data_IF_763460504455
#
_entry.id   IF_763460504455
#
_cell.length_a   1.000
_cell.length_b   1.000
_cell.length_c   1.000
_cell.angle_alpha   90.00
_cell.angle_beta   90.00
_cell.angle_gamma   90.00
#
_symmetry.space_group_name_H-M   'P 1'
#
loop_
_entity.id
_entity.type
_entity.pdbx_description
1 polymer ?
#
# COMPACT_ATOMS: atom_id res chain seq x y z
N UNK A 1 -21.06 -11.97 -7.44
CA UNK A 1 -19.80 -11.52 -7.35
C UNK A 1 -19.02 -12.02 -6.61
N UNK A 2 -17.46 -12.10 -6.98
CA UNK A 2 -16.50 -12.87 -6.45
C UNK A 2 -15.43 -11.94 -6.10
N UNK A 3 -15.03 -11.85 -5.33
CA UNK A 3 -13.90 -11.47 -4.44
C UNK A 3 -12.15 -12.22 -4.54
N UNK A 4 -11.38 -11.01 -5.52
CA UNK A 4 -10.02 -12.26 -5.74
C UNK A 4 -8.95 -11.26 -4.96
N UNK A 5 -8.30 -12.04 -4.12
CA UNK A 5 -7.56 -11.62 -3.45
C UNK A 5 -5.85 -12.36 -3.67
N UNK A 6 -5.03 -11.31 -3.89
CA UNK A 6 -3.31 -11.81 -3.86
C UNK A 6 -2.30 -11.11 -3.30
N UNK A 7 -2.01 -11.62 -2.50
CA UNK A 7 -0.75 -10.75 -1.59
C UNK A 7 0.09 -11.05 -2.52
N UNK A 8 1.24 -10.32 -2.07
CA UNK A 8 2.66 -9.70 -2.27
C UNK A 8 2.92 -9.09 -1.02
N UNK A 9 4.57 -9.85 -1.05
CA UNK A 9 5.54 -9.13 0.24
C UNK A 9 6.33 -7.75 -0.21
N UNK A 10 6.87 -7.18 0.45
CA UNK A 10 8.09 -6.41 0.40
C UNK A 10 8.69 -5.83 1.70
N UNK A 11 9.44 -5.00 1.61
CA UNK A 11 10.95 -4.63 2.75
C UNK A 11 10.69 -3.39 2.67
N UNK A 12 10.45 -2.43 3.44
CA UNK A 12 10.54 -0.78 3.18
C UNK A 12 11.21 -0.33 4.73
N UNK A 13 11.71 0.85 5.18
CA UNK A 13 11.96 1.29 6.04
C UNK A 13 11.53 3.03 6.13
N UNK A 14 10.58 3.70 7.03
CA UNK A 14 10.16 4.74 7.06
C UNK A 14 10.52 5.01 8.36
N UNK A 15 10.27 6.45 8.79
CA UNK A 15 10.43 6.98 9.72
C UNK A 15 8.98 8.05 9.96
N UNK A 16 8.19 8.29 10.99
CA UNK A 16 6.99 9.52 11.68
C UNK A 16 7.82 10.81 11.87
N UNK A 17 7.43 11.94 10.92
CA UNK A 17 7.75 12.81 11.32
C UNK A 17 6.88 13.92 10.87
N UNK A 18 6.15 14.78 11.73
CA UNK A 18 5.12 16.28 11.49
C UNK A 18 6.18 17.59 11.18
N UNK A 19 6.18 18.03 10.25
CA UNK A 19 7.33 18.67 9.59
C UNK A 19 6.90 20.36 10.67
N UNK A 20 5.43 20.17 10.82
CA UNK A 20 4.43 21.19 11.49
C UNK A 20 4.93 21.79 13.15
N UNK A 21 5.37 20.59 13.87
CA UNK A 21 5.60 20.22 15.05
C UNK A 21 6.87 20.33 15.43
N UNK A 22 7.10 20.90 17.00
CA UNK A 22 8.60 20.78 16.88
C UNK A 22 9.11 19.37 17.00
N UNK A 23 10.65 19.58 17.26
CA UNK A 23 11.35 18.27 17.35
C UNK A 23 10.80 18.05 18.65
N UNK A 24 10.33 18.07 19.97
CA UNK A 24 10.01 17.52 21.22
C UNK A 24 8.52 16.75 20.70
N UNK A 25 7.79 17.57 20.20
CA UNK A 25 6.50 16.92 19.85
C UNK A 25 6.50 15.93 19.17
N UNK A 26 6.89 15.75 18.12
CA UNK A 26 7.25 14.67 17.52
C UNK A 26 7.61 14.03 17.96
N UNK A 27 8.61 14.16 18.92
CA UNK A 27 9.30 12.75 19.89
C UNK A 27 8.42 12.11 20.93
N UNK A 28 7.85 12.65 21.43
CA UNK A 28 6.65 13.01 22.37
C UNK A 28 5.44 11.87 21.73
N UNK A 29 5.03 12.51 20.50
CA UNK A 29 3.67 11.49 19.67
C UNK A 29 4.23 10.34 19.01
N UNK A 30 5.21 10.14 18.25
CA UNK A 30 5.83 8.98 17.45
C UNK A 30 7.39 7.95 18.02
N UNK A 31 7.76 8.47 19.09
CA UNK A 31 8.40 8.25 19.99
C UNK A 31 9.80 7.29 19.36
N UNK A 32 10.15 5.90 19.35
CA UNK A 32 10.92 6.05 18.42
C UNK A 32 11.05 6.47 16.99
N UNK A 33 9.84 5.94 16.36
CA UNK A 33 9.23 6.11 15.04
C UNK A 33 9.36 7.60 14.46
N UNK A 34 9.89 8.54 14.98
CA UNK A 34 10.17 9.89 14.66
C UNK A 34 11.96 9.72 14.52
N UNK A 35 13.10 8.95 14.66
CA UNK A 35 14.25 8.87 14.58
C UNK A 35 14.36 9.01 13.03
N UNK A 36 15.03 9.59 12.34
CA UNK A 36 15.10 9.94 10.89
C UNK A 36 15.75 8.56 10.38
N UNK A 37 16.79 7.90 10.95
CA UNK A 37 17.47 7.12 10.46
C UNK A 37 16.61 6.00 9.92
N UNK A 38 15.39 5.56 10.69
CA UNK A 38 14.54 5.16 10.49
C UNK A 38 14.57 3.98 11.31
N UNK A 39 13.56 3.05 10.46
CA UNK A 39 13.84 1.27 10.72
C UNK A 39 12.85 1.10 9.82
N UNK A 40 12.66 -0.19 9.66
CA UNK A 40 11.80 -1.16 8.28
C UNK A 40 10.94 -2.71 8.79
N UNK A 41 9.96 -2.63 8.12
CA UNK A 41 9.44 -3.89 8.17
C UNK A 41 9.17 -4.64 6.90
N UNK A 42 8.99 -6.00 7.41
CA UNK A 42 8.57 -6.99 6.23
C UNK A 42 7.07 -6.50 6.25
N UNK A 43 6.35 -6.09 5.23
CA UNK A 43 5.43 -5.63 4.85
C UNK A 43 4.21 -6.61 3.70
N UNK A 44 3.43 -7.30 4.37
CA UNK A 44 2.32 -7.81 3.45
C UNK A 44 1.05 -6.66 2.76
N UNK A 45 1.12 -6.94 1.60
CA UNK A 45 -0.13 -6.27 0.78
C UNK A 45 -0.91 -7.28 0.46
N UNK A 46 -2.08 -6.85 0.50
CA UNK A 46 -3.46 -7.87 -0.24
C UNK A 46 -4.22 -6.95 -0.90
N UNK A 47 -4.12 -7.16 -2.20
CA UNK A 47 -4.92 -6.46 -3.03
C UNK A 47 -6.38 -7.28 -3.92
N UNK A 48 -7.46 -6.54 -3.17
CA UNK A 48 -8.96 -7.69 -3.83
C UNK A 48 -9.40 -7.02 -4.88
N UNK A 49 -9.67 -7.38 -5.85
CA UNK A 49 -10.30 -7.05 -7.03
C UNK A 49 -11.78 -8.04 -6.99
N UNK A 50 -12.94 -7.43 -7.20
CA UNK A 50 -13.83 -8.11 -7.39
C UNK A 50 -14.96 -7.67 -8.38
N UNK A 51 -15.47 -8.88 -9.30
CA UNK A 51 -16.30 -8.91 -10.22
C UNK A 51 -16.84 -10.41 -10.72
N UNK A 52 -17.40 -10.53 -11.97
CA UNK A 52 -18.56 -11.69 -12.16
C UNK A 52 -16.98 -12.34 -12.75
N UNK A 53 -17.26 -13.84 -12.94
CA UNK A 53 -16.44 -14.98 -13.13
C UNK A 53 -16.79 -14.86 -15.02
N UNK A 54 -15.88 -14.70 -15.88
CA UNK A 54 -16.22 -14.11 -17.78
C UNK A 54 -16.73 -15.83 -17.71
N UNK A 55 -17.37 -16.06 -18.30
CA UNK A 55 -18.51 -17.20 -18.61
C UNK A 55 -17.61 -18.33 -19.60
N UNK A 56 -16.26 -17.99 -20.42
CA UNK A 56 -15.61 -18.56 -21.05
C UNK A 56 -13.86 -18.95 -20.35
N UNK A 57 -13.65 -18.47 -19.60
CA UNK A 57 -12.46 -18.41 -18.70
C UNK A 57 -12.77 -19.00 -17.68
N UNK A 58 -13.67 -18.61 -16.55
CA UNK A 58 -13.97 -18.46 -15.52
C UNK A 58 -13.08 -17.81 -14.43
N UNK A 59 -12.62 -16.57 -14.97
CA UNK A 59 -11.55 -15.90 -14.46
C UNK A 59 -12.53 -14.26 -14.35
N UNK A 60 -11.97 -13.98 -12.85
CA UNK A 60 -12.72 -12.45 -12.76
C UNK A 60 -11.36 -11.25 -13.13
N UNK A 61 -10.24 -11.82 -13.35
CA UNK A 61 -9.48 -11.42 -13.92
C UNK A 61 -8.58 -12.40 -14.24
N UNK A 62 -6.79 -11.68 -15.02
CA UNK A 62 -6.08 -12.54 -15.15
C UNK A 62 -5.13 -12.63 -13.91
N UNK A 63 -4.42 -13.87 -13.71
CA UNK A 63 -3.62 -13.40 -12.32
C UNK A 63 -2.31 -12.91 -12.25
N UNK A 64 -2.27 -13.64 -13.37
CA UNK A 64 -0.83 -13.03 -13.73
C UNK A 64 -0.32 -11.43 -14.14
N UNK A 65 -1.67 -11.12 -14.57
CA UNK A 65 -1.51 -9.73 -14.72
C UNK A 65 -1.72 -9.16 -13.92
N UNK A 66 -2.82 -9.69 -13.15
CA UNK A 66 -2.62 -8.61 -11.25
C UNK A 66 -1.52 -8.85 -10.69
N UNK A 67 -1.04 -9.74 -10.89
CA UNK A 67 0.57 -10.14 -10.43
C UNK A 67 1.80 -9.13 -10.82
N UNK A 68 1.89 -8.92 -11.95
CA UNK A 68 2.24 -8.01 -13.02
C UNK A 68 2.08 -6.49 -12.90
N UNK A 69 0.85 -6.09 -12.47
CA UNK A 69 0.27 -5.06 -12.21
C UNK A 69 0.82 -4.65 -10.45
N UNK A 70 0.26 -5.33 -9.54
CA UNK A 70 1.18 -5.02 -8.54
C UNK A 70 2.56 -4.85 -8.34
N UNK A 71 3.53 -5.45 -8.98
CA UNK A 71 4.65 -5.31 -8.89
C UNK A 71 4.74 -3.78 -9.62
N UNK A 72 4.69 -3.82 -10.47
CA UNK A 72 4.94 -2.09 -11.33
C UNK A 72 4.32 -1.28 -10.93
N UNK A 73 3.39 -0.91 -10.18
CA UNK A 73 2.49 -0.30 -9.24
C UNK A 73 2.76 0.12 -7.93
N UNK A 74 3.33 -0.38 -7.49
CA UNK A 74 3.45 -1.11 -5.97
C UNK A 74 5.05 -1.37 -5.40
N UNK A 75 5.48 -2.84 -6.20
CA UNK A 75 6.33 -3.23 -5.60
C UNK A 75 7.73 -2.65 -5.59
N UNK A 76 7.60 -2.45 -6.84
CA UNK A 76 8.60 -1.29 -7.49
C UNK A 76 9.28 -0.13 -7.43
N UNK A 77 8.26 0.41 -6.82
CA UNK A 77 8.37 1.93 -6.00
C UNK A 77 8.69 1.71 -4.43
N UNK A 78 8.23 0.66 -3.64
CA UNK A 78 8.29 -0.06 -2.28
C UNK A 78 9.50 -0.51 -1.71
N UNK A 79 9.52 -1.81 -2.65
CA UNK A 79 10.44 -2.76 -2.38
C UNK A 79 11.70 -2.28 -2.03
N UNK A 80 12.58 -2.81 -0.99
CA UNK A 80 13.77 -2.05 -0.96
C UNK A 80 14.25 -0.65 -0.72
N UNK A 81 13.34 -0.03 -0.17
CA UNK A 81 13.13 1.19 -0.19
C UNK A 81 12.94 2.11 1.29
N UNK A 82 13.68 3.10 0.97
CA UNK A 82 13.42 4.10 2.01
C UNK A 82 12.44 5.06 2.15
N UNK A 83 10.86 4.61 2.68
CA UNK A 83 9.88 5.22 1.96
C UNK A 83 9.91 6.78 2.11
N UNK A 84 10.55 7.65 3.39
CA UNK A 84 10.27 8.57 3.09
C UNK A 84 11.25 9.73 2.53
N UNK A 85 12.33 8.94 1.47
CA UNK A 85 13.46 9.83 0.73
C UNK A 85 13.14 8.86 -0.61
N UNK A 86 12.74 7.80 -0.81
CA UNK A 86 12.52 7.68 -2.23
C UNK A 86 11.33 7.51 -2.93
N UNK A 87 10.26 7.16 -2.18
CA UNK A 87 8.85 7.20 -2.61
C UNK A 87 7.97 8.77 -2.53
N UNK A 88 7.86 9.74 -3.77
CA UNK A 88 7.25 10.73 -3.70
C UNK A 88 6.19 11.08 -2.66
N UNK A 89 4.98 9.80 -2.75
CA UNK A 89 4.41 10.37 -1.65
C UNK A 89 4.19 10.40 0.03
N UNK A 90 5.19 10.18 0.16
CA UNK A 90 6.05 9.77 1.80
C UNK A 90 7.08 10.82 1.92
N UNK A 91 7.83 11.43 1.13
CA UNK A 91 8.37 12.89 1.62
C UNK A 91 8.12 14.19 2.25
N UNK A 92 9.30 14.39 3.11
CA UNK A 92 8.45 15.34 4.11
C UNK A 92 7.81 16.19 3.67
N UNK A 93 6.60 16.62 4.46
CA UNK A 93 5.44 17.86 4.56
C UNK A 93 4.58 16.88 3.36
N UNK A 94 4.88 15.31 2.71
CA UNK A 94 3.82 15.00 2.33
C UNK A 94 3.48 13.82 3.13
N UNK A 95 2.46 12.74 2.83
CA UNK A 95 1.70 11.78 3.81
C UNK A 95 2.68 11.06 4.79
N UNK A 96 2.56 11.17 6.22
CA UNK A 96 3.55 10.29 6.82
C UNK A 96 3.07 8.37 6.57
N UNK A 97 4.10 8.05 6.39
CA UNK A 97 4.66 6.69 6.18
C UNK A 97 3.67 5.46 6.89
N UNK A 98 2.42 5.89 7.58
CA UNK A 98 2.06 4.61 8.55
C UNK A 98 1.52 3.65 7.98
N UNK A 99 1.06 2.78 7.96
CA UNK A 99 0.41 1.18 7.88
C UNK A 99 -0.94 2.25 6.95
N UNK A 100 -1.99 2.55 7.75
CA UNK A 100 -2.76 2.97 7.58
C UNK A 100 -2.70 4.44 5.95
N UNK A 101 -2.08 5.33 6.13
CA UNK A 101 -1.66 6.07 4.61
C UNK A 101 -0.61 4.92 3.20
N UNK A 102 -0.08 3.71 3.67
CA UNK A 102 0.52 2.68 3.13
C UNK A 102 -0.88 2.21 2.07
N UNK A 103 -2.10 2.13 2.86
CA UNK A 103 -3.03 1.39 2.51
C UNK A 103 -3.79 2.38 1.12
N UNK A 104 -4.01 3.86 1.98
CA UNK A 104 -4.43 4.94 0.87
C UNK A 104 -3.53 4.77 -0.26
N UNK A 105 -2.37 4.68 -0.16
CA UNK A 105 -1.49 5.06 -1.11
C UNK A 105 -1.27 3.71 -2.55
N UNK A 106 -1.17 2.83 -1.80
CA UNK A 106 -1.08 1.45 -2.35
C UNK A 106 -2.48 1.60 -3.30
N UNK A 107 -3.71 1.60 -2.81
CA UNK A 107 -4.90 2.23 -3.81
C UNK A 107 -4.68 3.17 -4.62
N UNK A 108 -4.02 4.13 -4.48
CA UNK A 108 -4.41 5.21 -5.63
C UNK A 108 -3.33 5.16 -7.00
N UNK A 109 -2.32 3.95 -6.03
CA UNK A 109 -1.51 4.06 -7.21
C UNK A 109 -1.96 2.58 -8.05
N UNK A 110 -2.70 1.52 -7.62
CA UNK A 110 -3.65 0.95 -8.49
C UNK A 110 -4.56 0.68 -9.16
N UNK A 111 -5.77 1.30 -8.44
CA UNK A 111 -6.97 2.27 -9.43
C UNK A 111 -6.67 2.65 -10.82
N UNK A 112 -6.02 3.47 -11.39
CA UNK A 112 -6.13 3.31 -12.43
C UNK A 112 -5.62 2.21 -13.20
N UNK A 113 -5.04 1.84 -13.13
CA UNK A 113 -4.47 0.43 -14.48
C UNK A 113 -5.93 -0.99 -13.98
N UNK A 114 -6.08 -1.06 -12.28
CA UNK A 114 -7.16 -1.81 -12.22
C UNK A 114 -8.55 -1.07 -13.68
N UNK A 115 -8.77 0.19 -13.44
CA UNK A 115 -10.01 0.54 -13.76
C UNK A 115 -9.77 0.59 -15.67
N UNK A 116 -8.45 0.73 -15.90
CA UNK A 116 -8.22 0.92 -16.99
C UNK A 116 -8.51 -0.63 -18.04
N UNK A 117 -8.12 -1.55 -17.32
CA UNK A 117 -8.45 -3.14 -17.79
C UNK A 117 -9.82 -3.46 -17.94
N UNK A 118 -10.46 -3.22 -17.10
CA UNK A 118 -12.53 -3.27 -17.21
C UNK A 118 -12.47 -5.07 -16.75
N UNK A 119 -13.68 -4.95 -16.40
CA UNK A 119 -14.02 -6.41 -15.97
C UNK A 119 -14.14 -6.80 -14.42
N UNK A 120 -13.27 -5.88 -13.82
CA UNK A 120 -13.59 -5.97 -11.98
C UNK A 120 -13.03 -4.53 -11.88
N UNK A 121 -13.17 -4.49 -10.45
CA UNK A 121 -13.04 -2.98 -9.64
C UNK A 121 -11.84 -3.59 -8.48
N UNK A 122 -11.20 -2.43 -8.31
CA UNK A 122 -10.13 -2.47 -6.88
C UNK A 122 -11.55 -2.68 -6.06
N UNK A 123 -11.43 -3.22 -5.09
CA UNK A 123 -12.49 -3.47 -3.72
C UNK A 123 -11.75 -3.43 -2.61
N UNK A 124 -10.72 -3.81 -2.12
CA UNK A 124 -9.60 -3.82 -0.85
C UNK A 124 -8.55 -3.72 -1.07
N UNK A 125 -7.81 -2.62 -0.47
CA UNK A 125 -6.21 -3.04 0.03
C UNK A 125 -6.36 -3.05 1.32
N UNK A 126 -4.98 -4.09 2.19
CA UNK A 126 -4.74 -4.44 3.30
C UNK A 126 -3.16 -4.12 3.38
N UNK A 127 -2.95 -3.70 4.10
CA UNK A 127 -1.33 -3.56 4.57
C UNK A 127 -1.10 -3.98 5.73
N UNK A 128 -0.42 -5.32 5.92
CA UNK A 128 0.04 -5.50 7.31
C UNK A 128 1.42 -5.28 7.29
N UNK A 129 1.91 -4.48 8.70
CA UNK A 129 3.24 -3.76 9.44
C UNK A 129 3.92 -5.05 9.84
N UNK A 130 2.99 -5.70 10.77
CA UNK A 130 3.28 -7.23 11.16
C UNK A 130 2.22 -8.13 11.36
N UNK A 131 2.48 -9.17 11.08
CA UNK A 131 1.52 -10.26 11.04
C UNK A 131 -0.02 -9.92 11.92
N UNK A 132 0.42 -9.13 13.25
CA UNK A 132 -0.53 -9.00 13.83
C UNK A 132 -1.35 -7.71 13.62
N UNK A 133 -0.98 -6.80 13.09
CA UNK A 133 -1.54 -5.46 12.67
C UNK A 133 -1.66 -5.04 11.40
N UNK A 134 -3.16 -4.52 10.61
CA UNK A 134 -3.14 -4.30 9.48
C UNK A 134 -4.11 -3.03 9.17
N UNK A 135 -4.20 -2.38 8.25
CA UNK A 135 -5.00 -1.44 7.98
C UNK A 135 -5.72 -1.70 6.31
N UNK A 136 -6.92 -1.41 6.48
CA UNK A 136 -7.74 -1.64 5.52
C UNK A 136 -8.14 -0.48 4.68
N UNK A 137 -8.11 -0.24 3.39
CA UNK A 137 -8.74 0.86 2.49
C UNK A 137 -9.98 0.09 1.42
N UNK A 138 -11.25 0.55 1.50
CA UNK A 138 -11.71 0.39 0.34
C UNK A 138 -12.29 1.44 -0.06
N UNK A 139 -11.55 2.20 -0.58
CA UNK A 139 -11.77 3.38 -1.14
C UNK A 139 -13.13 4.42 0.03
N UNK A 140 -13.16 5.23 -1.50
CA UNK A 140 -14.31 6.46 -0.78
C UNK A 140 -15.42 5.67 -0.55
N UNK A 141 -16.06 5.52 0.49
CA UNK A 141 -17.50 4.21 0.41
C UNK A 141 -18.33 5.43 0.39
#
# INVERSE_FOLDING_TARGET
MIFLTRRATFSASHYYWNGLWTAEKNQQVFERCSRRTGHGHNYTLEVTVAGEPDPVTGFVVDLKWLKDVIEREVLDAWDHRHLNLEAPEFADGKMIPTTENLAIAAWKRLKPAVTAAGGARLSRIRIYETPEIFAEYRGDL
#
